data_IF_914759669257
#
_entry.id   IF_914759669257
#
_cell.length_a   1.000
_cell.length_b   1.000
_cell.length_c   1.000
_cell.angle_alpha   90.00
_cell.angle_beta   90.00
_cell.angle_gamma   90.00
#
_symmetry.space_group_name_H-M   'P 1'
#
loop_
_entity.id
_entity.type
_entity.pdbx_description
1 polymer ?
#
# COMPACT_ATOMS: atom_id res chain seq x y z
N UNK A 1 28.33 -21.22 40.50
CA UNK A 1 27.46 -20.71 38.70
C UNK A 1 27.81 -21.74 37.58
N UNK A 2 26.38 -22.03 37.22
CA UNK A 2 26.08 -23.09 36.45
C UNK A 2 26.05 -22.34 34.96
N UNK A 3 27.08 -22.76 34.50
CA UNK A 3 27.25 -22.63 32.85
C UNK A 3 26.29 -23.52 32.41
N UNK A 4 25.03 -22.62 31.96
CA UNK A 4 23.97 -23.61 30.98
C UNK A 4 24.67 -23.51 29.79
N UNK A 5 24.65 -25.34 29.57
CA UNK A 5 25.20 -25.40 28.25
C UNK A 5 24.99 -25.00 27.02
N UNK A 6 25.64 -24.51 26.51
CA UNK A 6 25.12 -23.93 24.76
C UNK A 6 24.58 -24.84 24.25
N UNK A 7 23.28 -24.36 23.67
CA UNK A 7 21.94 -25.08 23.54
C UNK A 7 22.53 -25.69 22.31
N UNK A 8 22.32 -27.31 21.93
CA UNK A 8 22.76 -28.26 20.85
C UNK A 8 22.77 -27.70 19.65
N UNK A 9 23.61 -26.82 19.05
CA UNK A 9 23.21 -26.50 17.79
C UNK A 9 23.69 -27.20 16.61
N UNK A 10 24.29 -28.44 17.10
CA UNK A 10 24.75 -28.93 16.14
C UNK A 10 23.46 -30.43 15.53
N UNK A 11 22.51 -30.47 16.11
CA UNK A 11 21.15 -30.82 15.41
C UNK A 11 19.96 -29.65 14.90
N UNK A 12 20.56 -29.05 14.85
CA UNK A 12 19.58 -27.37 14.73
C UNK A 12 19.72 -27.16 13.07
N UNK A 13 18.13 -27.67 12.80
CA UNK A 13 17.72 -27.17 11.32
C UNK A 13 17.76 -25.44 11.43
N UNK A 14 17.78 -25.08 9.91
CA UNK A 14 18.30 -23.69 9.59
C UNK A 14 17.01 -22.93 9.92
N UNK A 15 15.39 -23.38 9.52
CA UNK A 15 14.66 -22.79 9.92
C UNK A 15 14.70 -22.83 11.16
N UNK A 16 14.54 -24.52 12.73
CA UNK A 16 15.32 -23.76 13.73
C UNK A 16 15.71 -22.53 14.46
N UNK A 17 16.92 -22.26 13.76
CA UNK A 17 17.45 -21.07 13.98
C UNK A 17 17.23 -19.89 13.48
N UNK A 18 16.44 -19.90 12.38
CA UNK A 18 15.71 -18.88 11.75
C UNK A 18 14.48 -18.54 12.66
N UNK A 19 13.64 -19.06 13.30
CA UNK A 19 12.58 -19.31 14.12
C UNK A 19 13.61 -18.77 15.32
N UNK A 20 14.09 -19.47 16.15
CA UNK A 20 14.88 -18.86 16.94
C UNK A 20 15.51 -17.44 17.63
N UNK A 21 15.57 -17.27 15.86
CA UNK A 21 16.74 -15.71 15.91
C UNK A 21 15.46 -14.88 16.33
N UNK A 22 14.61 -15.32 15.16
CA UNK A 22 13.56 -14.34 15.12
C UNK A 22 12.82 -14.26 16.93
N UNK A 23 12.14 -15.28 17.41
CA UNK A 23 11.88 -15.02 18.80
C UNK A 23 12.81 -14.56 19.72
N UNK A 24 14.37 -14.39 19.59
CA UNK A 24 15.31 -13.67 20.38
C UNK A 24 15.78 -12.40 19.96
N UNK A 25 15.28 -11.68 18.77
CA UNK A 25 16.13 -10.74 18.30
C UNK A 25 14.90 -9.37 17.59
N UNK A 26 13.81 -10.52 16.87
CA UNK A 26 12.87 -9.94 16.83
C UNK A 26 11.23 -9.52 17.99
N UNK A 27 11.80 -7.99 18.77
CA UNK A 27 11.23 -7.92 19.85
C UNK A 27 9.53 -8.02 19.31
N UNK A 28 8.78 -8.86 20.21
CA UNK A 28 7.74 -8.98 20.13
C UNK A 28 6.77 -7.72 20.09
N UNK A 29 6.74 -6.90 20.33
CA UNK A 29 6.49 -5.58 20.40
C UNK A 29 6.04 -4.98 18.81
N UNK A 30 8.08 -4.84 18.18
CA UNK A 30 8.28 -4.75 16.85
C UNK A 30 7.33 -5.15 16.34
N UNK A 31 7.27 -6.80 16.24
CA UNK A 31 6.34 -7.70 15.02
C UNK A 31 5.20 -6.87 15.32
N UNK A 32 4.20 -6.73 16.66
CA UNK A 32 2.74 -6.31 17.07
C UNK A 32 3.03 -4.99 15.86
N UNK A 33 4.04 -4.06 16.47
CA UNK A 33 4.09 -2.70 15.62
C UNK A 33 3.85 -2.95 13.94
N UNK A 34 4.82 -3.64 13.65
CA UNK A 34 4.86 -3.65 12.18
C UNK A 34 3.50 -3.98 11.52
N UNK A 35 2.83 -5.41 12.34
CA UNK A 35 1.20 -5.90 11.71
C UNK A 35 0.75 -4.79 12.06
N UNK A 36 0.49 -3.99 12.85
CA UNK A 36 -0.34 -2.78 13.06
C UNK A 36 -0.47 -2.00 11.87
N UNK A 37 0.80 -1.34 11.51
CA UNK A 37 1.37 -0.50 10.79
C UNK A 37 0.48 -1.47 9.29
N UNK A 38 0.67 -2.68 9.09
CA UNK A 38 0.51 -3.26 7.92
C UNK A 38 -1.40 -3.53 7.33
N UNK A 39 -1.92 -3.58 9.20
CA UNK A 39 -3.10 -3.48 9.20
C UNK A 39 -3.76 -2.01 8.69
N UNK A 40 -3.24 -1.09 8.94
CA UNK A 40 -3.46 0.22 9.08
C UNK A 40 -3.20 1.05 7.59
N UNK A 41 -2.51 0.15 6.94
CA UNK A 41 -1.69 0.15 5.90
C UNK A 41 -2.85 1.00 4.67
N UNK A 42 -2.78 2.52 4.59
CA UNK A 42 -3.58 3.04 3.00
C UNK A 42 -2.25 3.83 2.72
N UNK A 43 -3.15 4.15 1.29
CA UNK A 43 -2.29 4.88 0.20
C UNK A 43 -2.72 6.57 0.04
N UNK A 44 -3.45 6.77 0.88
CA UNK A 44 -3.48 8.16 1.63
C UNK A 44 -2.85 8.90 0.45
N UNK A 45 -1.61 9.79 0.70
CA UNK A 45 -0.98 10.48 -0.31
C UNK A 45 -0.33 10.01 -1.41
N UNK A 46 0.31 8.90 -0.93
CA UNK A 46 0.98 7.92 -1.78
C UNK A 46 0.55 7.85 -3.31
N UNK A 47 1.21 7.81 -4.35
CA UNK A 47 1.01 7.11 -5.77
C UNK A 47 1.06 5.65 -5.18
N UNK A 48 -0.06 4.86 -6.00
CA UNK A 48 0.11 3.32 -6.59
C UNK A 48 1.73 2.80 -6.22
N UNK A 49 2.38 3.34 -7.08
CA UNK A 49 3.65 2.44 -6.71
C UNK A 49 4.24 2.82 -5.50
N UNK A 50 4.32 3.50 -5.29
CA UNK A 50 5.06 3.89 -3.59
C UNK A 50 4.20 2.88 -2.20
N UNK A 51 3.05 3.24 -2.55
CA UNK A 51 1.93 2.26 -1.66
C UNK A 51 2.23 0.80 -1.68
N UNK A 52 2.37 0.04 -3.09
CA UNK A 52 2.72 -1.31 -3.59
C UNK A 52 4.02 -1.18 -3.24
N UNK A 53 4.83 -0.69 -3.25
CA UNK A 53 6.62 -0.74 -2.61
C UNK A 53 6.38 -0.59 -1.05
N UNK A 54 5.95 0.09 -0.19
CA UNK A 54 5.68 -0.27 1.08
C UNK A 54 4.85 -1.54 2.10
N UNK A 55 3.64 -1.75 0.83
CA UNK A 55 2.95 -2.98 1.11
C UNK A 55 4.06 -4.06 1.06
N UNK A 56 4.95 -4.07 -0.25
CA UNK A 56 5.67 -5.23 -0.13
C UNK A 56 7.09 -5.47 0.44
N UNK A 57 7.55 -4.30 1.23
CA UNK A 57 8.30 -4.16 2.47
C UNK A 57 7.85 -4.73 4.03
N UNK A 58 6.40 -4.59 4.08
CA UNK A 58 5.33 -5.31 5.22
C UNK A 58 5.37 -6.64 4.91
N UNK A 59 4.74 -6.84 3.77
CA UNK A 59 4.43 -8.34 3.27
C UNK A 59 5.87 -9.09 3.34
N UNK A 60 6.86 -8.74 3.34
CA UNK A 60 8.14 -9.56 3.63
C UNK A 60 8.49 -9.96 5.49
N UNK A 61 8.39 -9.07 6.51
CA UNK A 61 8.22 -8.50 7.63
C UNK A 61 6.99 -10.01 7.94
N UNK A 62 5.85 -9.49 7.90
CA UNK A 62 4.52 -10.12 7.89
C UNK A 62 3.81 -11.28 7.12
N UNK A 63 4.73 -12.23 6.56
CA UNK A 63 3.93 -12.58 5.51
C UNK A 63 2.89 -13.53 6.17
N UNK A 64 2.62 -14.25 7.70
CA UNK A 64 1.49 -14.72 7.98
C UNK A 64 -0.15 -14.08 7.63
N UNK A 65 0.54 -12.82 7.13
CA UNK A 65 -0.79 -11.24 7.41
C UNK A 65 -1.75 -11.61 5.48
N UNK A 66 -0.47 -12.54 4.57
CA UNK A 66 -0.46 -12.20 2.91
C UNK A 66 -0.30 -13.70 2.58
N UNK A 67 -0.99 -14.91 2.97
CA UNK A 67 -0.31 -16.61 2.76
C UNK A 67 -0.26 -16.51 1.75
N UNK A 68 -1.26 -16.17 0.67
CA UNK A 68 -1.43 -16.57 -0.78
C UNK A 68 -1.92 -15.15 -1.40
N UNK A 69 -1.64 -15.76 -2.62
CA UNK A 69 -1.83 -14.85 -3.65
C UNK A 69 -3.23 -13.76 -3.73
N UNK A 70 -4.45 -14.10 -3.28
CA UNK A 70 -5.66 -13.72 -3.13
C UNK A 70 -5.94 -13.10 -2.09
N UNK A 71 -4.69 -13.09 -0.56
CA UNK A 71 -5.38 -12.22 0.07
C UNK A 71 -4.31 -11.22 -0.08
N UNK A 72 -2.97 -11.32 -0.63
CA UNK A 72 -2.61 -9.99 -1.19
C UNK A 72 -3.16 -9.23 -2.03
N UNK A 73 -3.88 -9.25 -3.11
CA UNK A 73 -4.94 -8.60 -3.91
C UNK A 73 -6.24 -8.37 -2.89
N UNK A 74 -6.60 -8.59 -2.34
CA UNK A 74 -7.99 -8.46 -1.47
C UNK A 74 -7.18 -7.08 -0.32
N UNK A 75 -6.18 -7.45 0.36
CA UNK A 75 -5.20 -6.69 1.08
C UNK A 75 -4.74 -4.90 0.28
N UNK A 76 -3.93 -5.48 -1.20
CA UNK A 76 -4.31 -4.79 -2.11
C UNK A 76 -5.22 -3.36 -2.11
N UNK A 77 -6.53 -4.06 -2.74
CA UNK A 77 -7.62 -3.44 -2.79
C UNK A 77 -8.40 -2.60 -1.85
N UNK A 78 -7.52 -3.28 -0.37
CA UNK A 78 -8.06 -2.58 0.54
C UNK A 78 -7.16 -1.33 1.30
N UNK A 79 -6.27 -1.15 0.75
CA UNK A 79 -5.27 -0.47 0.95
C UNK A 79 -5.80 1.01 -0.27
N UNK A 80 -5.84 0.54 -1.69
CA UNK A 80 -5.85 1.56 -2.31
C UNK A 80 -6.94 2.19 -2.33
N UNK A 81 -6.65 4.00 -2.52
CA UNK A 81 -8.01 5.08 -2.45
C UNK A 81 -9.00 4.16 -3.25
N UNK A 82 -10.38 4.94 -2.47
CA UNK A 82 -11.84 4.64 -2.20
C UNK A 82 -12.13 4.77 -4.12
N UNK A 83 -11.51 5.80 -4.62
CA UNK A 83 -11.47 6.10 -6.38
C UNK A 83 -10.79 5.12 -7.44
N UNK A 84 -9.88 4.70 -6.56
CA UNK A 84 -9.10 3.60 -7.62
C UNK A 84 -9.60 2.32 -7.32
N UNK A 85 -9.45 1.99 -6.34
CA UNK A 85 -10.28 0.22 -5.88
C UNK A 85 -11.34 0.25 -6.51
N UNK A 86 -12.61 1.73 -7.06
CA UNK A 86 -14.08 1.30 -7.26
C UNK A 86 -13.68 1.62 -9.09
N UNK A 87 -12.75 2.01 -9.66
CA UNK A 87 -11.99 1.83 -10.49
C UNK A 87 -11.69 0.44 -11.17
N UNK A 88 -10.91 -0.33 -10.51
CA UNK A 88 -10.37 -1.23 -10.66
C UNK A 88 -10.80 -2.48 -10.23
N UNK A 89 -12.12 -2.15 -9.40
CA UNK A 89 -13.04 -3.23 -9.59
C UNK A 89 -14.41 -3.37 -10.70
N UNK A 90 -14.21 -2.36 -10.66
CA UNK A 90 -15.82 -2.08 -11.97
C UNK A 90 -15.06 -2.44 -13.56
N UNK A 91 -13.86 -3.22 -13.47
CA UNK A 91 -13.28 -3.67 -14.64
C UNK A 91 -14.24 -4.94 -15.24
N UNK A 92 -14.38 -5.26 -16.28
CA UNK A 92 -15.03 -6.75 -16.35
C UNK A 92 -13.92 -8.02 -16.12
N UNK A 93 -12.86 -7.84 -15.40
CA UNK A 93 -12.39 -8.78 -14.66
C UNK A 93 -11.80 -8.33 -13.89
N UNK A 94 -12.24 -8.93 -11.94
CA UNK A 94 -11.55 -8.50 -11.14
C UNK A 94 -10.61 -9.10 -10.90
N UNK A 95 -9.41 -8.85 -10.03
CA UNK A 95 -8.06 -8.63 -10.52
C UNK A 95 -7.85 -10.19 -9.60
N UNK A 96 -7.54 -11.44 -10.16
CA UNK A 96 -7.06 -12.25 -9.06
C UNK A 96 -5.37 -12.62 -9.17
N UNK A 97 -4.78 -11.90 -9.51
CA UNK A 97 -3.50 -11.89 -9.69
C UNK A 97 -2.95 -10.24 -8.88
N UNK A 98 -1.72 -10.36 -8.22
CA UNK A 98 -1.22 -9.40 -7.64
C UNK A 98 -0.54 -8.10 -9.23
N UNK A 99 -0.10 -8.72 -10.16
CA UNK A 99 0.65 -8.07 -11.06
C UNK A 99 -0.84 -7.33 -12.07
N UNK A 100 -1.99 -8.15 -12.15
CA UNK A 100 -3.27 -7.81 -12.43
C UNK A 100 -3.61 -6.22 -11.50
N UNK A 101 -3.77 -6.61 -10.39
CA UNK A 101 -4.19 -5.62 -9.62
C UNK A 101 -3.15 -4.02 -9.75
N UNK A 102 -1.73 -4.69 -9.73
CA UNK A 102 -1.22 -3.08 -9.59
C UNK A 102 -1.80 -2.70 -11.22
N UNK A 103 -1.39 -3.39 -12.28
CA UNK A 103 -1.12 -2.77 -13.74
C UNK A 103 -2.60 -2.06 -13.43
N UNK A 104 -3.50 -2.57 -13.31
CA UNK A 104 -5.46 -2.01 -13.38
C UNK A 104 -5.00 -0.46 -12.17
N UNK A 105 -4.59 -0.43 -11.53
CA UNK A 105 -4.37 0.55 -10.27
C UNK A 105 -3.71 1.62 -10.89
N UNK A 106 -2.49 1.23 -11.53
CA UNK A 106 -1.67 2.33 -11.72
C UNK A 106 -2.48 3.17 -13.46
N UNK A 107 -2.98 2.20 -13.94
CA UNK A 107 -3.95 3.04 -14.98
C UNK A 107 -4.68 3.79 -14.33
N UNK A 108 -5.56 3.55 -13.60
CA UNK A 108 -6.84 4.27 -12.91
C UNK A 108 -6.51 5.60 -12.01
N UNK A 109 -5.05 5.28 -11.65
CA UNK A 109 -4.53 6.58 -10.85
C UNK A 109 -3.62 7.73 -12.14
N UNK A 110 -3.50 7.20 -13.41
CA UNK A 110 -2.95 8.22 -14.52
C UNK A 110 -4.32 8.73 -14.90
N UNK A 111 -5.31 7.92 -14.93
CA UNK A 111 -6.90 8.77 -15.24
C UNK A 111 -7.33 9.67 -14.72
N UNK A 112 -7.70 9.58 -13.58
CA UNK A 112 -7.95 10.24 -12.28
C UNK A 112 -7.04 11.53 -12.37
N UNK A 113 -5.53 10.98 -11.82
CA UNK A 113 -5.32 12.07 -12.47
C UNK A 113 -5.32 13.26 -13.51
N UNK A 114 -5.30 12.72 -14.23
CA UNK A 114 -5.50 14.04 -15.57
C UNK A 114 -7.23 14.21 -15.44
N UNK A 115 -8.03 13.20 -15.01
CA UNK A 115 -9.65 14.41 -14.23
C UNK A 115 -8.81 15.67 -13.71
N UNK A 116 -8.38 14.98 -12.95
CA UNK A 116 -8.16 16.06 -12.09
C UNK A 116 -7.71 17.61 -11.91
N UNK A 117 -6.47 17.12 -12.77
CA UNK A 117 -5.80 18.44 -13.88
C UNK A 117 -6.53 19.25 -14.65
N UNK A 118 -7.53 18.01 -15.33
CA UNK A 118 -8.27 18.98 -16.45
C UNK A 118 -9.20 19.91 -15.80
N UNK A 119 -10.15 19.03 -14.67
CA UNK A 119 -11.09 19.85 -13.48
C UNK A 119 -10.37 21.13 -13.07
N UNK A 120 -9.51 21.27 -12.96
CA UNK A 120 -8.30 22.07 -11.94
C UNK A 120 -8.25 23.13 -12.98
N UNK A 121 -7.80 23.18 -14.27
CA UNK A 121 -7.92 24.42 -15.58
C UNK A 121 -8.94 24.77 -15.59
N UNK A 122 -10.18 24.14 -15.80
CA UNK A 122 -11.38 24.47 -15.99
C UNK A 122 -11.70 25.14 -14.43
N UNK A 123 -11.41 25.00 -13.44
CA UNK A 123 -11.73 26.04 -12.43
C UNK A 123 -11.14 27.29 -12.22
N UNK A 124 -9.94 27.17 -12.93
CA UNK A 124 -8.75 28.01 -13.11
C UNK A 124 -9.30 29.37 -13.93
N UNK A 125 -9.68 28.84 -14.89
CA UNK A 125 -10.45 29.80 -16.35
C UNK A 125 -11.33 30.44 -15.94
N UNK A 126 -12.37 29.39 -15.03
CA UNK A 126 -13.88 30.30 -14.36
C UNK A 126 -13.74 31.50 -13.65
N UNK A 127 -12.37 31.29 -12.79
CA UNK A 127 -11.96 32.07 -11.62
C UNK A 127 -11.50 33.64 -12.38
N UNK A 128 -10.49 33.36 -13.28
CA UNK A 128 -10.01 34.13 -14.02
C UNK A 128 -10.79 35.00 -15.08
N UNK A 129 -12.14 34.48 -15.80
CA UNK A 129 -12.91 35.08 -16.35
C UNK A 129 -14.29 35.77 -15.78
N UNK A 130 -14.22 35.56 -14.79
CA UNK A 130 -15.06 36.05 -13.14
C UNK A 130 -14.74 37.42 -12.90
N UNK A 131 -13.14 36.86 -12.86
CA UNK A 131 -12.41 38.24 -12.29
C UNK A 131 -12.50 39.49 -13.47
N UNK A 132 -12.21 39.12 -14.73
CA UNK A 132 -12.19 40.12 -15.59
C UNK A 132 -13.16 40.79 -15.95
N UNK A 133 -14.87 39.74 -15.92
CA UNK A 133 -15.97 40.85 -16.25
C UNK A 133 -16.35 41.53 -14.97
N UNK A 134 -15.96 41.63 -13.92
CA UNK A 134 -15.96 42.39 -13.00
C UNK A 134 -15.61 43.43 -12.68
N UNK A 135 -14.42 43.14 -13.30
CA UNK A 135 -12.89 44.09 -13.82
C UNK A 135 -13.57 45.55 -14.95
N UNK A 136 -14.20 44.65 -15.71
CA UNK A 136 -15.31 45.65 -16.68
C UNK A 136 -16.35 46.55 -16.82
N UNK A 137 -16.81 45.85 -15.48
CA UNK A 137 -18.07 46.38 -15.17
C UNK A 137 -17.78 47.55 -13.97
N UNK A 138 -16.91 47.71 -13.69
CA UNK A 138 -16.72 48.90 -12.67
C UNK A 138 -16.04 49.71 -13.26
N UNK A 139 -15.48 49.80 -14.65
CA UNK A 139 -15.43 51.45 -15.97
C UNK A 139 -16.47 51.62 -16.34
#
# INVERSE_FOLDING_TARGET
MTVQMRRDVANMSWQDFVAKFRTMYYNREILVAQQDEFNSLKQGSMTVLEAVKKFEQLARLCPELVPNETEKVRRMMKMFRTNIAKQVSAGSSPPTLVADCISQAIRAEYWINQDKEARAQIFKAKKEEKAVVKQTQLK
#
